data_IF_864851451088
#
_entry.id   IF_864851451088
#
_cell.length_a   1.000
_cell.length_b   1.000
_cell.length_c   1.000
_cell.angle_alpha   90.00
_cell.angle_beta   90.00
_cell.angle_gamma   90.00
#
_symmetry.space_group_name_H-M   'P 1'
#
loop_
_entity.id
_entity.type
_entity.pdbx_description
1 polymer ?
#
# COMPACT_ATOMS: atom_id res chain seq x y z
N UNK A 1 54.38 -19.07 30.65
CA UNK A 1 54.00 -18.83 28.90
C UNK A 1 52.82 -19.72 28.88
N UNK A 2 52.33 -19.53 28.34
CA UNK A 2 50.49 -19.66 28.41
C UNK A 2 50.72 -20.41 26.90
N UNK A 3 50.10 -21.72 27.29
CA UNK A 3 49.71 -22.58 26.17
C UNK A 3 48.48 -22.23 25.06
N UNK A 4 48.94 -21.25 24.00
CA UNK A 4 48.23 -21.23 22.78
C UNK A 4 47.35 -23.26 22.71
N UNK A 5 46.67 -22.70 22.86
CA UNK A 5 45.29 -23.64 21.94
C UNK A 5 45.11 -23.43 21.32
N UNK A 6 45.75 -23.85 19.66
CA UNK A 6 44.98 -23.72 18.64
C UNK A 6 43.94 -24.36 18.22
N UNK A 7 42.54 -23.26 18.43
CA UNK A 7 41.71 -23.79 17.52
C UNK A 7 41.29 -23.63 16.53
N UNK A 8 41.25 -25.18 15.75
CA UNK A 8 41.06 -24.70 14.12
C UNK A 8 39.77 -24.30 13.58
N UNK A 9 40.17 -24.08 12.76
CA UNK A 9 38.68 -23.06 11.65
C UNK A 9 38.50 -24.48 11.23
N UNK A 10 37.10 -24.72 12.43
CA UNK A 10 35.84 -25.60 11.82
C UNK A 10 34.71 -24.39 10.02
N UNK A 11 35.29 -24.45 9.18
CA UNK A 11 34.81 -24.21 8.02
C UNK A 11 33.50 -25.26 8.04
N UNK A 12 32.66 -24.91 8.63
CA UNK A 12 31.24 -25.69 8.43
C UNK A 12 30.91 -26.00 7.20
N UNK A 13 31.60 -27.14 6.72
CA UNK A 13 31.01 -27.36 5.21
C UNK A 13 29.42 -27.39 5.29
N UNK A 14 28.95 -27.07 3.84
CA UNK A 14 27.40 -26.52 3.62
C UNK A 14 26.38 -27.62 3.35
N UNK A 15 27.29 -29.47 4.06
CA UNK A 15 26.54 -30.43 3.45
C UNK A 15 25.64 -31.34 4.97
N UNK A 16 25.57 -30.65 6.35
CA UNK A 16 24.83 -31.20 7.26
C UNK A 16 24.26 -30.22 7.55
N UNK A 17 22.88 -30.18 6.70
CA UNK A 17 21.39 -29.28 7.46
C UNK A 17 20.27 -30.61 7.12
N UNK A 18 20.09 -31.51 7.68
CA UNK A 18 18.79 -32.43 7.68
C UNK A 18 17.70 -31.17 7.51
N UNK A 19 16.36 -31.15 6.82
CA UNK A 19 15.04 -30.30 6.68
C UNK A 19 15.19 -30.23 8.10
N UNK A 20 14.96 -29.10 8.45
CA UNK A 20 14.61 -28.29 9.30
C UNK A 20 14.58 -26.76 9.48
N UNK A 21 13.72 -26.19 8.77
CA UNK A 21 13.44 -24.19 9.13
C UNK A 21 14.27 -23.77 9.60
N UNK A 22 15.39 -23.67 10.19
CA UNK A 22 16.12 -22.66 10.12
C UNK A 22 17.91 -23.15 10.55
N UNK A 23 18.41 -22.15 9.23
CA UNK A 23 19.47 -22.29 8.77
C UNK A 23 20.71 -21.04 9.88
N UNK A 24 21.41 -21.82 10.94
CA UNK A 24 21.99 -20.75 11.61
C UNK A 24 23.26 -21.14 11.48
N UNK A 25 24.26 -19.79 10.92
CA UNK A 25 25.50 -19.45 10.80
C UNK A 25 25.99 -18.95 11.80
N UNK A 26 26.86 -19.66 12.30
CA UNK A 26 27.83 -19.17 13.97
C UNK A 26 29.27 -19.26 12.84
N UNK A 27 29.08 -17.72 12.54
CA UNK A 27 30.53 -16.74 12.51
C UNK A 27 30.71 -15.63 13.81
N UNK A 28 31.85 -14.53 13.59
CA UNK A 28 32.02 -13.18 14.19
C UNK A 28 30.60 -12.48 13.85
N UNK A 29 29.70 -12.71 12.88
CA UNK A 29 28.32 -12.26 12.67
C UNK A 29 27.22 -13.93 12.57
N UNK A 30 25.97 -13.40 13.74
CA UNK A 30 24.98 -14.64 13.48
C UNK A 30 24.04 -14.47 12.16
N UNK A 31 24.36 -14.74 11.00
CA UNK A 31 23.16 -14.95 9.92
C UNK A 31 22.25 -16.19 10.38
N UNK A 32 20.77 -15.83 10.34
CA UNK A 32 19.88 -16.59 10.54
C UNK A 32 18.95 -16.53 9.25
N UNK A 33 19.23 -17.90 8.57
CA UNK A 33 18.28 -17.77 6.67
C UNK A 33 17.04 -18.60 7.16
N UNK A 34 15.74 -17.92 7.11
CA UNK A 34 14.64 -18.63 7.71
C UNK A 34 14.15 -18.58 6.33
N UNK A 35 13.94 -20.51 5.82
CA UNK A 35 13.30 -20.72 4.29
C UNK A 35 11.62 -20.80 4.70
N UNK A 36 10.86 -19.86 4.16
CA UNK A 36 9.67 -20.38 3.99
C UNK A 36 9.09 -21.53 3.99
N UNK A 37 7.90 -21.95 4.40
CA UNK A 37 7.22 -23.13 4.02
C UNK A 37 6.85 -22.96 2.57
N UNK A 38 7.12 -23.96 2.01
CA UNK A 38 6.70 -24.48 0.39
C UNK A 38 5.06 -23.81 0.37
N UNK A 39 4.15 -24.02 1.13
CA UNK A 39 2.72 -23.53 1.48
C UNK A 39 3.03 -22.02 1.51
N UNK A 40 3.57 -21.46 2.41
CA UNK A 40 4.08 -20.09 2.57
C UNK A 40 4.15 -18.96 0.77
N UNK A 41 5.44 -20.01 0.89
CA UNK A 41 5.36 -19.02 -0.39
C UNK A 41 4.53 -19.16 -2.29
N UNK A 42 4.15 -20.36 -2.26
CA UNK A 42 3.32 -20.73 -2.96
C UNK A 42 1.50 -19.65 -2.98
N UNK A 43 1.40 -19.19 -1.17
CA UNK A 43 0.24 -18.71 -0.78
C UNK A 43 0.98 -17.16 -1.25
N UNK A 44 1.97 -16.72 -1.11
CA UNK A 44 2.64 -15.41 -1.40
C UNK A 44 2.91 -15.24 -2.57
N UNK A 45 3.09 -16.03 -3.62
CA UNK A 45 3.08 -16.07 -5.30
C UNK A 45 1.83 -16.12 -5.22
N UNK A 46 1.01 -16.70 -5.44
CA UNK A 46 -0.70 -16.26 -5.31
C UNK A 46 -1.37 -14.52 -4.98
N UNK A 47 -1.12 -14.59 -3.83
CA UNK A 47 -1.66 -12.69 -3.32
C UNK A 47 -0.88 -11.55 -4.17
N UNK A 48 0.47 -11.87 -4.65
CA UNK A 48 1.24 -10.81 -5.49
C UNK A 48 0.77 -10.65 -6.71
N UNK A 49 0.71 -12.32 -7.11
CA UNK A 49 -0.16 -12.12 -8.74
C UNK A 49 -1.47 -11.63 -8.51
N UNK A 50 -2.34 -11.89 -7.88
CA UNK A 50 -3.74 -11.42 -7.91
C UNK A 50 -3.83 -9.62 -7.61
N UNK A 51 -2.93 -9.05 -6.54
CA UNK A 51 -2.52 -7.59 -6.70
C UNK A 51 -2.08 -6.72 -7.63
N UNK A 52 -1.28 -7.52 -8.45
CA UNK A 52 -0.20 -7.22 -9.47
C UNK A 52 -1.78 -7.44 -10.84
N UNK A 53 -2.69 -7.82 -11.11
CA UNK A 53 -3.48 -7.78 -12.11
C UNK A 53 -4.72 -7.38 -11.65
N UNK A 54 -5.07 -6.81 -9.72
CA UNK A 54 -5.72 -5.62 -9.88
C UNK A 54 -5.15 -4.38 -10.28
N UNK A 55 -4.11 -4.23 -9.83
CA UNK A 55 -3.12 -2.83 -10.26
C UNK A 55 -3.29 -2.88 -11.98
N UNK A 56 -3.40 -3.60 -13.07
CA UNK A 56 -3.19 -3.97 -14.16
C UNK A 56 -4.68 -3.29 -14.85
N UNK A 57 -5.56 -3.71 -13.84
CA UNK A 57 -7.06 -4.07 -14.48
C UNK A 57 -7.88 -2.45 -14.30
N UNK A 58 -7.30 -1.75 -12.77
CA UNK A 58 -7.05 -0.91 -12.49
C UNK A 58 -6.65 0.50 -13.58
N UNK A 59 -5.23 0.70 -13.90
CA UNK A 59 -4.54 1.03 -15.12
C UNK A 59 -5.39 1.41 -16.42
N UNK A 60 -6.26 -0.45 -16.52
CA UNK A 60 -6.99 -0.12 -18.13
C UNK A 60 -7.83 0.14 -17.93
N UNK A 61 -8.86 0.46 -16.98
CA UNK A 61 -10.16 1.02 -16.87
C UNK A 61 -9.77 2.64 -16.77
N UNK A 62 -8.84 2.86 -16.53
CA UNK A 62 -8.63 4.72 -16.15
C UNK A 62 -8.18 5.22 -17.71
N UNK A 63 -7.31 4.59 -18.51
CA UNK A 63 -7.22 4.24 -20.00
C UNK A 63 -8.02 4.38 -20.70
N UNK A 64 -9.18 3.58 -20.36
CA UNK A 64 -10.32 3.67 -21.31
C UNK A 64 -11.42 4.79 -21.04
N UNK A 65 -11.59 5.06 -19.80
CA UNK A 65 -12.08 5.99 -19.12
C UNK A 65 -11.71 7.48 -20.25
N UNK A 66 -9.96 7.63 -19.75
CA UNK A 66 -9.43 9.33 -20.84
C UNK A 66 -9.80 8.80 -22.26
N UNK A 67 -9.51 7.50 -22.49
CA UNK A 67 -10.03 7.50 -24.47
C UNK A 67 -11.16 7.54 -24.57
N UNK A 68 -11.90 7.41 -24.05
CA UNK A 68 -13.13 7.72 -23.95
C UNK A 68 -13.94 8.82 -24.04
N UNK A 69 -13.23 9.50 -23.17
CA UNK A 69 -13.37 11.14 -22.99
C UNK A 69 -12.90 11.93 -24.27
N UNK A 70 -11.68 11.33 -24.28
CA UNK A 70 -11.15 11.77 -25.95
C UNK A 70 -12.31 11.97 -27.15
N UNK A 71 -12.03 10.69 -27.63
CA UNK A 71 -13.08 9.85 -28.53
C UNK A 71 -14.23 10.88 -28.88
N UNK A 72 -14.87 10.79 -27.53
CA UNK A 72 -16.24 11.21 -28.22
C UNK A 72 -16.34 12.65 -27.79
N UNK A 73 -15.29 13.85 -27.65
CA UNK A 73 -15.31 15.11 -27.53
C UNK A 73 -15.74 15.71 -26.86
N UNK A 74 -15.88 15.38 -25.18
CA UNK A 74 -16.87 15.68 -24.43
C UNK A 74 -16.37 16.85 -23.77
N UNK A 75 -17.72 17.84 -23.53
CA UNK A 75 -17.22 19.50 -23.29
C UNK A 75 -16.31 19.39 -22.25
N UNK A 76 -15.40 20.69 -22.11
CA UNK A 76 -13.83 20.21 -21.61
C UNK A 76 -14.23 20.35 -19.85
N UNK A 77 -15.22 20.69 -19.67
CA UNK A 77 -15.40 20.60 -18.49
C UNK A 77 -15.81 19.01 -17.22
N UNK A 78 -16.91 18.37 -18.50
CA UNK A 78 -17.30 17.04 -18.04
C UNK A 78 -15.49 16.25 -18.48
N UNK A 79 -15.06 16.58 -19.30
CA UNK A 79 -13.24 15.68 -19.96
C UNK A 79 -12.29 16.02 -18.74
N UNK A 80 -12.23 16.86 -18.02
CA UNK A 80 -11.85 17.49 -16.98
C UNK A 80 -12.23 16.95 -15.61
N UNK A 81 -13.35 17.03 -15.30
CA UNK A 81 -14.41 16.19 -14.09
C UNK A 81 -13.87 14.96 -14.36
N UNK A 82 -13.91 13.92 -15.62
CA UNK A 82 -13.98 12.52 -15.78
C UNK A 82 -12.25 12.47 -15.31
N UNK A 83 -11.30 13.08 -15.85
CA UNK A 83 -10.45 12.56 -16.03
C UNK A 83 -10.12 12.82 -14.26
N UNK A 84 -10.10 13.75 -13.48
CA UNK A 84 -9.41 13.73 -12.45
C UNK A 84 -10.22 13.47 -11.59
N UNK A 85 -11.27 12.87 -11.63
CA UNK A 85 -12.07 11.86 -10.46
C UNK A 85 -12.02 10.66 -10.99
N UNK A 86 -11.69 10.25 -12.03
CA UNK A 86 -10.68 8.78 -12.69
C UNK A 86 -9.74 8.75 -11.83
N UNK A 87 -8.66 9.58 -12.43
CA UNK A 87 -6.90 9.26 -11.61
C UNK A 87 -6.95 9.61 -10.32
N UNK A 88 -8.27 10.17 -9.48
CA UNK A 88 -8.18 10.52 -8.36
C UNK A 88 -8.42 9.18 -7.86
N UNK A 89 -10.12 8.90 -7.75
CA UNK A 89 -10.83 7.75 -7.01
C UNK A 89 -10.69 6.12 -7.38
N UNK A 90 -9.98 6.70 -8.94
CA UNK A 90 -9.75 4.73 -9.28
C UNK A 90 -8.34 4.58 -9.51
N UNK A 91 -7.67 5.51 -10.02
CA UNK A 91 -5.93 5.03 -9.70
C UNK A 91 -5.38 5.18 -8.38
N UNK A 92 -5.20 6.71 -7.25
CA UNK A 92 -4.42 6.90 -6.90
C UNK A 92 -5.04 5.75 -5.46
N UNK A 93 -6.33 6.29 -5.41
CA UNK A 93 -7.03 5.87 -4.02
C UNK A 93 -6.93 4.60 -3.83
N UNK A 94 -6.86 3.69 -4.77
CA UNK A 94 -7.18 1.71 -4.84
C UNK A 94 -5.27 1.72 -4.58
N UNK A 95 -4.68 2.37 -5.38
CA UNK A 95 -2.68 2.40 -5.07
C UNK A 95 -2.51 2.52 -3.77
N UNK A 96 -3.10 3.65 -3.06
CA UNK A 96 -3.01 3.55 -1.65
C UNK A 96 -3.01 2.58 -0.73
N UNK A 97 -4.21 1.71 -1.37
CA UNK A 97 -4.38 0.60 -0.36
C UNK A 97 -3.50 -0.53 -0.38
N UNK A 98 -3.25 -0.51 -2.12
CA UNK A 98 -2.01 -1.69 -2.20
C UNK A 98 -1.32 -1.67 -1.56
N UNK A 99 -0.65 -0.24 -1.33
CA UNK A 99 0.98 0.29 -1.08
C UNK A 99 0.88 -0.34 0.75
N UNK A 100 0.01 -0.52 1.29
CA UNK A 100 0.00 -0.90 2.53
C UNK A 100 0.12 -2.38 3.18
N UNK A 101 -0.38 -3.69 1.22
CA UNK A 101 -0.13 -4.59 2.05
C UNK A 101 1.34 -5.30 1.15
N UNK A 102 2.13 -5.90 2.25
CA UNK A 102 3.88 -5.76 2.23
C UNK A 102 3.87 -6.85 0.79
N UNK A 103 2.88 -7.70 0.26
CA UNK A 103 3.15 -8.76 -0.95
C UNK A 103 3.08 -7.80 -1.90
N UNK A 104 2.65 -6.33 -1.93
CA UNK A 104 2.70 -6.21 -3.45
C UNK A 104 3.75 -5.36 -3.96
N UNK A 105 4.11 -5.51 -5.18
CA UNK A 105 5.50 -5.56 -5.41
C UNK A 105 6.11 -4.12 -5.28
N UNK A 106 5.28 -3.16 -5.21
CA UNK A 106 5.98 -1.69 -5.48
C UNK A 106 6.15 -1.55 -3.41
N UNK A 107 5.30 -2.23 -2.81
CA UNK A 107 5.40 -2.20 -1.24
C UNK A 107 6.66 -3.03 -0.74
N UNK A 108 7.16 -4.23 -1.18
CA UNK A 108 7.68 -5.29 -0.49
C UNK A 108 8.92 -4.89 -0.19
N UNK A 109 10.24 -3.96 -0.53
CA UNK A 109 11.08 -3.23 -0.10
C UNK A 109 10.80 -2.23 0.97
N UNK A 110 9.62 -1.74 1.25
CA UNK A 110 9.63 -0.60 2.05
C UNK A 110 9.28 -1.41 3.56
N UNK A 111 10.21 -0.21 4.76
CA UNK A 111 9.62 -0.44 5.65
C UNK A 111 8.35 -0.14 5.91
N UNK A 112 7.26 -0.36 7.24
CA UNK A 112 6.15 -0.37 7.48
C UNK A 112 6.08 1.61 8.04
N UNK A 113 7.07 2.18 8.20
CA UNK A 113 7.04 3.33 8.44
C UNK A 113 7.01 4.47 6.87
N UNK A 114 7.25 3.39 5.95
CA UNK A 114 7.58 4.25 4.67
C UNK A 114 6.05 3.92 3.80
N UNK A 115 5.61 2.26 3.65
CA UNK A 115 4.50 2.47 3.35
C UNK A 115 3.19 3.35 3.43
N UNK A 116 3.39 3.63 5.25
CA UNK A 116 2.21 4.37 5.58
C UNK A 116 2.48 5.98 4.97
N UNK A 117 3.39 6.39 5.29
CA UNK A 117 4.20 7.69 4.76
C UNK A 117 3.91 7.92 2.77
N UNK A 118 3.74 6.66 1.96
CA UNK A 118 3.20 6.40 0.55
C UNK A 118 2.03 6.14 0.50
N UNK A 119 1.42 6.05 1.28
CA UNK A 119 -0.16 5.70 1.49
C UNK A 119 -0.83 6.91 1.76
N UNK A 120 -0.21 7.69 2.78
CA UNK A 120 -0.72 9.22 2.97
C UNK A 120 -0.86 9.91 1.69
N UNK A 121 0.51 9.92 1.26
CA UNK A 121 0.78 10.80 -0.09
C UNK A 121 0.25 10.42 -1.48
N UNK A 122 -1.06 9.24 -1.25
CA UNK A 122 -1.50 8.93 -2.54
C UNK A 122 -2.92 9.06 -2.09
N UNK A 123 -2.90 9.32 -1.04
CA UNK A 123 -4.59 9.63 -0.27
C UNK A 123 -4.56 11.00 -0.11
N UNK A 124 -3.20 12.06 -0.30
CA UNK A 124 -3.20 13.52 -0.23
C UNK A 124 -3.96 13.62 -2.27
N UNK A 125 -3.59 12.79 -2.69
CA UNK A 125 -3.30 13.31 -4.41
C UNK A 125 -4.70 12.73 -4.71
N UNK A 126 -5.21 11.84 -3.89
CA UNK A 126 -6.66 11.07 -4.25
C UNK A 126 -7.84 12.41 -3.79
N UNK A 127 -7.08 13.11 -2.50
CA UNK A 127 -8.18 14.25 -2.43
C UNK A 127 -8.43 15.39 -3.19
N UNK A 128 -6.94 15.67 -3.69
CA UNK A 128 -6.74 16.91 -4.62
C UNK A 128 -7.30 16.73 -5.36
N UNK A 129 -7.05 15.60 -6.54
CA UNK A 129 -8.02 15.23 -7.54
C UNK A 129 -9.66 14.96 -7.50
N UNK A 130 -9.82 14.62 -6.30
CA UNK A 130 -11.23 14.57 -6.27
C UNK A 130 -12.11 15.98 -5.98
N UNK A 131 -11.42 16.64 -5.04
CA UNK A 131 -11.57 17.95 -5.16
C UNK A 131 -11.83 18.78 -6.37
N UNK A 132 -10.71 18.72 -7.06
CA UNK A 132 -10.69 19.28 -8.58
C UNK A 132 -12.07 19.07 -9.58
N UNK A 133 -11.81 17.55 -9.68
CA UNK A 133 -13.13 16.73 -10.28
C UNK A 133 -14.18 17.31 -9.78
N UNK A 134 -14.73 17.66 -8.68
CA UNK A 134 -16.44 17.73 -8.35
C UNK A 134 -16.04 19.21 -8.19
N UNK A 135 -14.54 20.25 -8.39
CA UNK A 135 -15.36 21.81 -8.66
C UNK A 135 -15.56 21.50 -10.36
N UNK A 136 -14.79 20.94 -10.72
CA UNK A 136 -15.23 21.18 -12.86
C UNK A 136 -16.56 21.14 -12.51
N UNK A 137 -17.27 19.63 -12.45
CA UNK A 137 -18.76 19.36 -12.45
C UNK A 137 -19.81 20.46 -11.77
N UNK A 138 -18.80 21.26 -10.72
CA UNK A 138 -19.68 22.24 -10.21
C UNK A 138 -20.42 23.31 -10.71
N UNK A 139 -19.19 23.81 -11.18
CA UNK A 139 -19.41 24.99 -12.73
C UNK A 139 -19.63 24.70 -13.66
N UNK A 140 -19.32 23.30 -14.01
CA UNK A 140 -20.67 23.12 -15.02
C UNK A 140 -22.06 22.93 -14.87
N UNK A 141 -22.55 22.48 -13.63
CA UNK A 141 -23.68 22.14 -13.28
C UNK A 141 -24.59 23.62 -13.24
N UNK A 142 -23.65 24.77 -12.70
CA UNK A 142 -24.16 26.07 -12.46
C UNK A 142 -24.42 26.57 -14.14
N UNK A 143 -23.53 26.38 -14.64
CA UNK A 143 -23.65 27.01 -16.04
C UNK A 143 -24.88 26.30 -17.07
N UNK A 144 -24.96 24.89 -16.66
CA UNK A 144 -25.92 24.56 -17.64
C UNK A 144 -27.10 23.87 -16.73
N UNK A 145 -27.43 24.74 -15.96
CA UNK A 145 -28.65 24.04 -15.44
C UNK A 145 -29.19 22.14 -15.46
N UNK A 146 -27.58 21.64 -15.05
CA UNK A 146 -28.17 19.84 -15.30
C UNK A 146 -28.79 19.32 -14.53
N UNK A 147 -29.46 18.63 -15.07
CA UNK A 147 -30.47 17.79 -13.74
C UNK A 147 -29.39 16.86 -12.62
N UNK A 148 -29.95 16.83 -11.41
CA UNK A 148 -29.43 16.11 -10.39
C UNK A 148 -29.62 14.29 -10.47
N UNK A 149 -28.68 14.18 -10.66
CA UNK A 149 -29.07 12.66 -10.70
C UNK A 149 -28.40 11.70 -9.57
N UNK A 150 -28.29 10.18 -9.44
CA UNK A 150 -27.61 9.30 -8.34
C UNK A 150 -26.20 9.46 -8.43
N UNK A 151 -25.59 9.60 -9.49
CA UNK A 151 -24.11 9.74 -9.60
C UNK A 151 -23.66 10.93 -8.89
N UNK A 152 -24.15 12.31 -9.22
CA UNK A 152 -24.16 13.31 -8.47
C UNK A 152 -24.12 12.99 -6.73
N UNK A 153 -25.08 12.80 -6.67
CA UNK A 153 -25.79 12.33 -5.36
C UNK A 153 -24.56 11.46 -4.20
N UNK A 154 -24.21 10.15 -4.94
CA UNK A 154 -22.99 9.76 -4.64
C UNK A 154 -21.82 9.95 -4.64
N UNK A 155 -21.52 11.22 -5.80
CA UNK A 155 -20.19 11.93 -5.74
C UNK A 155 -19.92 12.80 -4.76
N UNK A 156 -20.86 13.34 -4.27
CA UNK A 156 -20.75 14.69 -2.99
C UNK A 156 -20.79 13.66 -1.85
N UNK A 157 -21.28 12.63 -1.51
CA UNK A 157 -21.53 11.84 -0.33
C UNK A 157 -20.18 11.49 -0.41
N UNK A 158 -19.33 10.91 -1.33
CA UNK A 158 -18.24 10.29 -1.70
C UNK A 158 -16.68 11.49 -0.78
N UNK A 159 -17.48 12.60 -1.33
CA UNK A 159 -16.23 13.42 -1.16
C UNK A 159 -16.36 14.12 0.03
N UNK A 160 -17.53 14.39 0.74
CA UNK A 160 -18.05 14.63 2.05
C UNK A 160 -16.88 13.37 2.99
N UNK A 161 -17.75 12.44 3.00
CA UNK A 161 -16.82 11.64 3.16
C UNK A 161 -15.20 11.05 3.59
N UNK A 162 -14.55 11.69 2.43
CA UNK A 162 -13.09 11.75 2.09
C UNK A 162 -12.31 12.42 2.69
N UNK A 163 -13.32 13.67 2.84
CA UNK A 163 -12.46 14.92 3.83
C UNK A 163 -12.44 14.43 5.04
N UNK A 164 -13.34 14.18 6.31
CA UNK A 164 -12.71 13.59 7.66
C UNK A 164 -11.81 12.79 7.66
N UNK A 165 -11.91 11.57 6.65
CA UNK A 165 -10.79 10.38 6.24
C UNK A 165 -9.69 10.60 6.03
N UNK A 166 -9.51 11.90 5.62
CA UNK A 166 -8.11 12.73 5.15
C UNK A 166 -7.45 13.12 6.25
N UNK A 167 -8.33 13.54 7.21
CA UNK A 167 -7.99 14.48 8.89
C UNK A 167 -7.56 13.34 9.72
N UNK A 168 -8.56 12.66 10.03
CA UNK A 168 -8.67 11.49 11.12
C UNK A 168 -7.38 10.44 10.77
N UNK A 169 -6.92 10.21 9.71
CA UNK A 169 -5.91 8.99 9.48
C UNK A 169 -4.65 9.44 9.92
N UNK A 170 -3.90 11.12 9.42
CA UNK A 170 -2.66 11.67 9.74
C UNK A 170 -2.79 11.92 10.92
N UNK A 171 -3.87 11.94 11.82
CA UNK A 171 -3.62 12.53 13.29
C UNK A 171 -3.51 11.42 14.04
N UNK A 172 -4.43 10.52 13.97
CA UNK A 172 -4.13 8.92 14.83
C UNK A 172 -3.09 8.28 14.26
N UNK A 173 -2.26 8.87 13.33
CA UNK A 173 -1.10 8.10 12.78
C UNK A 173 -0.18 9.05 13.40
N UNK A 174 -0.22 10.12 13.46
CA UNK A 174 0.98 11.54 14.26
C UNK A 174 1.02 11.23 16.07
N UNK A 175 -0.62 11.15 16.14
CA UNK A 175 -0.75 11.20 17.76
C UNK A 175 -0.34 9.34 18.19
N UNK A 176 0.40 8.67 17.57
CA UNK A 176 0.67 7.54 17.81
C UNK A 176 0.06 6.63 19.03
N UNK A 177 -1.66 7.10 19.02
CA UNK A 177 -2.62 6.02 19.53
C UNK A 177 -2.63 4.35 19.23
N UNK A 178 -1.02 3.60 19.57
CA UNK A 178 -0.79 2.52 19.09
C UNK A 178 -2.12 1.88 19.39
N UNK A 179 -2.43 0.76 18.52
CA UNK A 179 -3.49 -0.57 18.91
C UNK A 179 -2.72 -1.07 20.02
N UNK A 180 -3.53 -1.23 21.07
CA UNK A 180 -2.64 -2.24 22.33
C UNK A 180 -1.66 -3.46 21.83
N UNK A 181 -2.60 -3.95 20.29
CA UNK A 181 -1.26 -5.20 20.42
C UNK A 181 0.09 -4.70 20.19
N UNK A 182 0.25 -3.57 19.80
CA UNK A 182 1.99 -3.33 19.51
C UNK A 182 2.52 -2.75 21.12
N UNK A 183 2.07 -2.51 21.65
CA UNK A 183 2.00 -2.26 23.26
C UNK A 183 2.45 -3.38 23.74
N UNK A 184 1.47 -4.71 23.78
CA UNK A 184 1.86 -6.18 24.45
C UNK A 184 2.57 -6.82 23.60
N UNK A 185 3.06 -6.77 22.29
CA UNK A 185 3.85 -7.36 21.79
C UNK A 185 5.60 -6.78 22.13
N UNK A 186 5.40 -5.44 22.22
CA UNK A 186 7.02 -4.78 22.94
C UNK A 186 7.06 -4.93 24.60
N UNK A 187 6.29 -5.31 25.35
CA UNK A 187 6.16 -5.60 26.99
C UNK A 187 6.57 -6.82 26.54
N UNK A 188 6.40 -8.18 26.12
CA UNK A 188 6.63 -8.79 26.04
C UNK A 188 8.09 -9.29 25.71
N UNK A 189 8.81 -8.69 24.74
CA UNK A 189 10.13 -8.62 24.39
C UNK A 189 11.25 -7.61 25.42
N UNK A 190 10.80 -6.88 25.97
CA UNK A 190 11.36 -6.26 26.92
C UNK A 190 11.60 -7.23 28.12
N UNK A 191 10.18 -7.83 28.35
CA UNK A 191 10.23 -8.82 29.40
C UNK A 191 10.92 -9.93 29.90
N UNK A 192 11.64 -10.34 28.63
CA UNK A 192 11.83 -11.32 28.25
C UNK A 192 11.80 -13.01 28.29
N UNK A 193 9.82 -12.44 27.45
CA UNK A 193 8.92 -13.88 27.57
C UNK A 193 8.82 -14.60 26.31
N UNK A 194 10.25 -14.13 25.29
CA UNK A 194 10.67 -14.74 23.68
C UNK A 194 12.13 -15.05 24.11
#
# INVERSE_FOLDING_TARGET
MPKTKGGGDQVCTLECVKKGHLQQFEGPVKIIVVEPSINDLFKRILESSLLAFCHLFIGAAVCMALYFSYICRLPIFISAHIAACTTGFQLFLPSAFLILNPYFGASIQLKNRQRKSQHAYLTHLTLIFGLTGGLHILCYIVMSAFPYNPHTITGLLTLISSIPAFFIGPLLYHTGICSPKEAITLKKIKNGLV
#
